data_IF_043475416587
#
_entry.id   IF_043475416587
#
_cell.length_a   1.000
_cell.length_b   1.000
_cell.length_c   1.000
_cell.angle_alpha   90.00
_cell.angle_beta   90.00
_cell.angle_gamma   90.00
#
_symmetry.space_group_name_H-M   'P 1'
#
loop_
_entity.id
_entity.type
_entity.pdbx_description
1 polymer ?
#
# COMPACT_ATOMS: atom_id res chain seq x y z
N UNK A 1 9.76 39.10 -39.34
CA UNK A 1 10.75 38.33 -38.51
C UNK A 1 10.86 37.50 -37.35
N UNK A 2 10.07 38.29 -36.95
CA UNK A 2 9.17 37.61 -35.70
C UNK A 2 8.45 36.48 -35.28
N UNK A 3 7.62 36.23 -36.72
CA UNK A 3 6.64 35.07 -37.13
C UNK A 3 7.41 34.05 -36.95
N UNK A 4 8.72 34.20 -37.83
CA UNK A 4 10.14 33.38 -38.00
C UNK A 4 10.44 32.80 -36.86
N UNK A 5 10.46 33.54 -35.79
CA UNK A 5 11.44 33.24 -34.62
C UNK A 5 10.39 32.79 -33.77
N UNK A 6 9.04 32.59 -33.15
CA UNK A 6 8.02 31.70 -33.26
C UNK A 6 8.04 30.50 -33.64
N UNK A 7 7.74 30.45 -34.72
CA UNK A 7 7.09 29.39 -35.73
C UNK A 7 8.56 28.12 -35.11
N UNK A 8 9.75 28.75 -35.61
CA UNK A 8 11.11 28.03 -34.59
C UNK A 8 11.04 27.84 -33.47
N UNK A 9 10.60 28.35 -32.52
CA UNK A 9 10.72 28.26 -31.07
C UNK A 9 9.66 26.74 -31.06
N UNK A 10 8.40 27.20 -31.83
CA UNK A 10 7.11 26.22 -31.58
C UNK A 10 8.07 24.51 -31.85
N UNK A 11 8.62 24.92 -33.28
CA UNK A 11 9.16 23.34 -34.05
C UNK A 11 9.81 22.89 -32.77
N UNK A 12 10.89 23.55 -32.53
CA UNK A 12 11.98 22.74 -31.76
C UNK A 12 11.64 22.73 -30.21
N UNK A 13 10.47 23.34 -29.50
CA UNK A 13 10.20 23.35 -28.18
C UNK A 13 10.39 22.19 -27.65
N UNK A 14 9.55 21.31 -28.44
CA UNK A 14 8.88 19.67 -27.88
C UNK A 14 10.63 19.20 -27.98
N UNK A 15 11.81 19.46 -28.81
CA UNK A 15 12.61 18.60 -28.72
C UNK A 15 13.81 19.12 -27.32
N UNK A 16 13.72 20.13 -26.81
CA UNK A 16 14.30 20.70 -25.93
C UNK A 16 13.23 20.41 -24.66
N UNK A 17 12.29 20.29 -24.58
CA UNK A 17 10.91 20.53 -23.47
C UNK A 17 11.35 19.13 -22.60
N UNK A 18 10.93 18.31 -23.56
CA UNK A 18 10.78 16.76 -23.33
C UNK A 18 12.04 16.39 -22.64
N UNK A 19 13.32 16.57 -23.24
CA UNK A 19 14.36 15.70 -22.26
C UNK A 19 14.56 16.17 -21.01
N UNK A 20 14.36 17.84 -21.11
CA UNK A 20 14.21 18.25 -19.77
C UNK A 20 13.38 18.07 -18.90
N UNK A 21 12.41 17.68 -19.04
CA UNK A 21 11.03 17.26 -17.99
C UNK A 21 11.22 16.11 -17.51
N UNK A 22 11.77 14.96 -18.24
CA UNK A 22 12.66 13.89 -18.55
C UNK A 22 13.45 13.55 -17.23
N UNK A 23 14.63 14.83 -17.51
CA UNK A 23 15.18 15.15 -16.21
C UNK A 23 14.83 15.18 -14.93
N UNK A 24 14.08 16.64 -14.88
CA UNK A 24 13.29 16.77 -13.82
C UNK A 24 12.45 16.12 -13.00
N UNK A 25 11.55 15.10 -14.24
CA UNK A 25 10.75 13.71 -13.39
C UNK A 25 12.06 12.57 -12.51
N UNK A 26 13.19 12.83 -13.31
CA UNK A 26 13.95 11.25 -12.92
C UNK A 26 14.73 12.44 -11.01
N UNK A 27 15.16 13.63 -11.37
CA UNK A 27 15.54 14.41 -10.27
C UNK A 27 14.64 14.39 -8.99
N UNK A 28 13.07 14.93 -9.62
CA UNK A 28 12.01 14.83 -8.55
C UNK A 28 12.03 13.40 -7.97
N UNK A 29 12.14 12.26 -8.74
CA UNK A 29 11.43 10.82 -7.96
C UNK A 29 12.53 10.62 -7.41
N UNK A 30 13.78 10.71 -7.21
CA UNK A 30 14.44 10.74 -6.76
C UNK A 30 15.16 11.78 -5.20
N UNK A 31 14.26 12.65 -5.29
CA UNK A 31 13.89 13.21 -3.95
C UNK A 31 13.02 13.44 -3.10
N UNK A 32 12.02 12.85 -3.61
CA UNK A 32 10.72 11.81 -3.64
C UNK A 32 11.53 10.68 -2.70
N UNK A 33 12.00 10.30 -2.84
CA UNK A 33 12.14 9.01 -2.79
C UNK A 33 12.80 8.97 -0.85
N UNK A 34 13.87 9.98 -1.04
CA UNK A 34 14.61 10.76 0.21
C UNK A 34 13.99 11.37 0.72
N UNK A 35 12.80 12.08 0.85
CA UNK A 35 11.89 13.16 1.61
C UNK A 35 10.86 12.16 1.64
N UNK A 36 10.47 11.25 1.04
CA UNK A 36 9.18 10.05 1.69
C UNK A 36 9.67 9.41 2.54
N UNK A 37 9.04 9.36 3.70
CA UNK A 37 9.19 7.86 4.75
C UNK A 37 8.46 6.40 3.89
N UNK A 38 9.20 6.18 2.70
CA UNK A 38 8.37 4.93 2.17
C UNK A 38 7.93 3.86 3.35
N UNK A 39 8.44 3.46 4.28
CA UNK A 39 8.23 2.70 5.15
C UNK A 39 6.88 2.57 6.23
N UNK A 40 5.73 3.51 5.18
CA UNK A 40 4.07 3.09 5.70
C UNK A 40 4.61 1.87 6.41
N UNK A 41 4.82 1.29 7.68
CA UNK A 41 4.77 -0.10 7.92
C UNK A 41 3.39 -0.92 7.90
N UNK A 42 3.73 -2.04 7.24
CA UNK A 42 2.92 -2.78 6.50
C UNK A 42 1.49 -3.32 7.92
N UNK A 43 0.79 -2.59 7.04
CA UNK A 43 -0.84 -3.26 7.90
C UNK A 43 -1.32 -4.07 7.27
N UNK A 44 -1.72 -5.87 7.54
CA UNK A 44 -2.49 -6.77 6.69
C UNK A 44 -3.85 -5.85 7.10
N UNK A 45 -4.48 -6.15 5.68
CA UNK A 45 -5.75 -5.87 5.25
C UNK A 45 -6.44 -6.92 6.21
N UNK A 46 -7.77 -6.46 6.54
CA UNK A 46 -8.93 -6.85 7.05
C UNK A 46 -9.00 -8.31 6.82
N UNK A 47 -8.86 -8.56 5.23
CA UNK A 47 -9.19 -9.83 4.60
C UNK A 47 -7.74 -10.62 4.77
N UNK A 48 -6.82 -10.53 4.52
CA UNK A 48 -5.43 -11.00 5.44
C UNK A 48 -5.58 -11.72 6.74
N UNK A 49 -6.06 -10.54 7.27
CA UNK A 49 -6.50 -11.35 9.05
C UNK A 49 -6.93 -11.55 9.20
N UNK A 50 -8.31 -12.14 8.46
CA UNK A 50 -9.48 -12.93 8.18
C UNK A 50 -8.84 -14.79 8.25
N UNK A 51 -8.25 -14.75 6.98
CA UNK A 51 -7.48 -15.43 6.59
C UNK A 51 -6.32 -16.36 7.60
N UNK A 52 -5.21 -14.83 7.90
CA UNK A 52 -4.56 -16.02 9.20
C UNK A 52 -5.59 -16.70 10.13
N UNK A 53 -6.62 -16.10 10.56
CA UNK A 53 -7.47 -16.52 12.09
C UNK A 53 -7.64 -17.83 11.51
N UNK A 54 -8.59 -18.03 9.98
CA UNK A 54 -8.96 -19.25 9.68
C UNK A 54 -7.77 -20.41 9.82
N UNK A 55 -6.77 -19.99 8.86
CA UNK A 55 -5.47 -21.05 8.70
C UNK A 55 -5.11 -21.11 10.50
N UNK A 56 -4.87 -20.46 11.30
CA UNK A 56 -4.60 -20.20 12.61
C UNK A 56 -5.84 -21.73 13.46
N UNK A 57 -6.83 -21.73 12.91
CA UNK A 57 -7.64 -22.42 13.61
C UNK A 57 -7.69 -23.42 12.96
N UNK A 58 -8.15 -23.87 11.64
CA UNK A 58 -7.39 -25.32 11.02
C UNK A 58 -6.28 -25.94 11.50
N UNK A 59 -5.30 -25.21 11.72
CA UNK A 59 -4.11 -26.03 11.98
C UNK A 59 -4.16 -26.04 14.08
N UNK A 60 -5.27 -25.32 14.68
CA UNK A 60 -5.26 -26.00 15.52
C UNK A 60 -6.15 -27.56 15.70
N UNK A 61 -7.28 -27.36 15.01
CA UNK A 61 -8.22 -28.39 14.81
C UNK A 61 -7.52 -30.13 14.35
N UNK A 62 -6.34 -29.48 13.91
CA UNK A 62 -5.36 -30.73 13.14
C UNK A 62 -4.76 -31.55 13.96
N UNK A 63 -4.57 -30.78 15.09
CA UNK A 63 -3.53 -31.32 16.20
C UNK A 63 -4.72 -32.27 17.27
N UNK A 64 -4.44 -33.31 17.52
CA UNK A 64 -5.96 -33.76 18.80
C UNK A 64 -5.11 -33.02 20.20
N UNK A 65 -3.59 -32.95 20.24
CA UNK A 65 -3.06 -32.60 21.57
C UNK A 65 -3.06 -31.26 21.97
N UNK A 66 -4.08 -30.09 21.28
CA UNK A 66 -4.23 -28.95 22.02
C UNK A 66 -5.72 -28.43 21.98
N UNK A 67 -6.35 -29.52 22.78
CA UNK A 67 -7.55 -28.93 23.48
C UNK A 67 -7.30 -27.74 24.92
N UNK A 68 -8.38 -27.08 23.88
CA UNK A 68 -8.11 -25.40 25.17
C UNK A 68 -9.26 -25.89 26.67
N UNK A 69 -8.83 -25.89 27.74
CA UNK A 69 -9.72 -25.70 28.63
C UNK A 69 -11.19 -25.57 28.75
N UNK A 70 -12.20 -26.12 28.99
CA UNK A 70 -13.14 -25.66 28.75
C UNK A 70 -13.68 -24.31 29.80
N UNK A 71 -13.50 -23.39 29.24
CA UNK A 71 -13.93 -21.95 29.40
C UNK A 71 -15.49 -21.61 29.10
N UNK A 72 -16.22 -21.07 30.41
CA UNK A 72 -17.72 -20.41 29.64
C UNK A 72 -17.07 -19.04 28.64
N UNK A 73 -17.56 -19.83 27.59
CA UNK A 73 -17.56 -18.43 26.35
C UNK A 73 -18.73 -17.63 26.26
N UNK A 74 -18.92 -16.70 27.16
CA UNK A 74 -20.19 -15.87 26.64
C UNK A 74 -20.61 -16.10 25.00
N UNK A 75 -22.25 -15.25 25.18
CA UNK A 75 -22.75 -15.59 23.61
C UNK A 75 -21.62 -15.14 22.16
N UNK A 76 -22.39 -15.79 21.36
CA UNK A 76 -21.78 -15.96 19.84
C UNK A 76 -21.68 -13.95 19.03
N UNK A 77 -22.33 -13.28 19.73
CA UNK A 77 -22.70 -11.72 19.18
C UNK A 77 -21.26 -11.31 19.95
N UNK A 78 -20.73 -11.47 20.86
CA UNK A 78 -19.52 -10.61 21.17
C UNK A 78 -17.74 -11.36 20.42
N UNK A 79 -18.07 -12.13 19.78
CA UNK A 79 -16.78 -12.87 18.53
C UNK A 79 -16.51 -12.06 17.49
N UNK A 80 -17.58 -11.21 16.48
CA UNK A 80 -17.76 -10.55 15.15
C UNK A 80 -17.76 -9.34 15.88
N UNK A 81 -16.76 -8.84 16.53
CA UNK A 81 -17.15 -7.38 16.78
C UNK A 81 -15.89 -7.16 15.95
N UNK A 82 -15.79 -5.85 15.55
CA UNK A 82 -14.76 -5.36 14.69
C UNK A 82 -13.49 -4.48 16.00
N UNK A 83 -12.11 -4.63 15.71
CA UNK A 83 -11.37 -4.12 17.12
C UNK A 83 -11.08 -3.01 17.42
N UNK A 84 -12.40 -1.92 16.56
CA UNK A 84 -12.86 -0.64 17.23
C UNK A 84 -13.79 -0.50 17.91
N UNK A 85 -14.59 -1.58 18.01
CA UNK A 85 -15.77 -1.43 19.51
C UNK A 85 -15.13 -2.32 20.55
N UNK A 86 -14.17 -3.07 20.87
CA UNK A 86 -13.82 -3.95 21.97
C UNK A 86 -13.46 -3.37 23.20
#
# INVERSE_FOLDING_TARGET
MWPVLFTALRTYAPYITLPFAALVGIVGYNLENWVSDKYTPYNKSIEEQREDRLMAEEEKLKSPENVEKLKYKANVLNTNLSPSLS
#
